data_IF_790571443886
#
_entry.id   IF_790571443886
#
_cell.length_a   1.000
_cell.length_b   1.000
_cell.length_c   1.000
_cell.angle_alpha   90.00
_cell.angle_beta   90.00
_cell.angle_gamma   90.00
#
_symmetry.space_group_name_H-M   'P 1'
#
loop_
_entity.id
_entity.type
_entity.pdbx_description
1 polymer ?
#
# COMPACT_ATOMS: atom_id res chain seq x y z
N UNK A 1 -6.56 29.27 -34.03
CA UNK A 1 -7.70 28.95 -34.79
C UNK A 1 -7.87 27.63 -34.34
N UNK A 2 -9.23 26.61 -34.47
CA UNK A 2 -10.05 25.96 -34.42
C UNK A 2 -10.87 25.59 -33.33
N UNK A 3 -12.08 25.59 -33.48
CA UNK A 3 -13.40 25.08 -32.40
C UNK A 3 -13.63 23.58 -32.98
N UNK A 4 -14.73 23.22 -31.98
CA UNK A 4 -15.11 22.41 -31.89
C UNK A 4 -15.04 20.95 -31.14
N UNK A 5 -16.11 20.26 -30.23
CA UNK A 5 -17.47 20.72 -30.43
C UNK A 5 -17.78 20.56 -29.11
N UNK A 6 -18.47 20.80 -27.94
CA UNK A 6 -19.07 20.27 -27.01
C UNK A 6 -20.69 20.47 -27.01
N UNK A 7 -21.39 19.60 -26.71
CA UNK A 7 -23.72 19.04 -26.63
C UNK A 7 -23.60 19.21 -25.31
N UNK A 8 -24.89 19.67 -25.00
CA UNK A 8 -25.13 20.36 -24.23
C UNK A 8 -26.48 19.67 -24.54
N UNK A 9 -27.49 19.28 -23.88
CA UNK A 9 -29.07 18.95 -23.92
C UNK A 9 -30.09 19.85 -23.86
N UNK A 10 -31.14 20.41 -24.20
CA UNK A 10 -32.36 21.35 -23.60
C UNK A 10 -33.23 21.19 -22.89
N UNK A 11 -33.23 21.81 -21.71
CA UNK A 11 -35.08 21.62 -21.13
C UNK A 11 -35.96 22.13 -22.27
N UNK A 12 -37.13 21.78 -21.56
CA UNK A 12 -38.16 22.24 -22.14
C UNK A 12 -39.24 22.15 -21.21
N UNK A 13 -39.97 23.37 -20.98
CA UNK A 13 -41.41 23.13 -19.82
C UNK A 13 -41.98 24.28 -20.39
N UNK A 14 -43.42 24.15 -20.11
CA UNK A 14 -44.89 25.36 -19.78
C UNK A 14 -45.63 24.49 -19.00
N UNK A 15 -46.77 24.94 -18.42
CA UNK A 15 -46.76 26.57 -17.65
C UNK A 15 -48.04 26.40 -16.40
N UNK A 16 -47.54 26.97 -15.29
CA UNK A 16 -48.79 27.92 -15.23
C UNK A 16 -50.20 27.27 -15.08
N UNK A 17 -51.16 27.54 -14.08
CA UNK A 17 -51.10 28.47 -12.96
C UNK A 17 -52.36 28.23 -12.25
N UNK A 18 -52.74 28.52 -10.71
CA UNK A 18 -52.33 29.68 -9.62
C UNK A 18 -53.10 29.49 -8.69
N UNK A 19 -52.35 30.45 -7.42
CA UNK A 19 -52.87 30.23 -6.41
C UNK A 19 -52.74 29.71 -5.11
N UNK A 20 -52.26 30.54 -4.01
CA UNK A 20 -52.59 30.33 -2.47
C UNK A 20 -54.06 31.04 -2.25
N UNK A 21 -54.31 31.05 -1.04
CA UNK A 21 -54.13 31.20 0.40
C UNK A 21 -54.58 30.25 2.05
N UNK A 22 -53.45 30.85 2.64
CA UNK A 22 -54.57 31.04 3.78
C UNK A 22 -55.70 30.13 4.93
N UNK A 23 -55.23 29.39 6.13
CA UNK A 23 -56.62 28.83 6.62
C UNK A 23 -55.56 28.34 8.13
N UNK A 24 -55.68 29.14 9.37
CA UNK A 24 -55.37 28.11 10.69
C UNK A 24 -56.58 27.58 11.47
N UNK A 25 -56.24 27.02 12.59
CA UNK A 25 -58.01 26.17 13.40
C UNK A 25 -58.56 25.01 13.16
N UNK A 26 -58.09 24.22 14.10
CA UNK A 26 -58.35 24.14 15.28
C UNK A 26 -59.09 23.69 16.22
N UNK A 27 -59.29 22.30 17.04
CA UNK A 27 -60.48 21.50 17.95
C UNK A 27 -61.84 21.04 16.79
N UNK A 28 -62.58 19.93 16.66
CA UNK A 28 -62.68 19.20 18.45
C UNK A 28 -63.51 18.20 18.07
N UNK A 29 -63.76 16.97 18.45
CA UNK A 29 -63.91 16.48 19.34
C UNK A 29 -65.08 15.51 19.21
N UNK A 30 -65.27 14.30 19.65
CA UNK A 30 -66.52 13.45 20.14
C UNK A 30 -67.23 12.40 19.05
N UNK A 31 -67.50 11.20 19.88
CA UNK A 31 -68.32 10.59 20.04
C UNK A 31 -68.64 9.46 18.81
N UNK A 32 -68.28 8.00 19.66
CA UNK A 32 -69.35 6.58 19.30
C UNK A 32 -71.00 7.02 19.05
N UNK A 33 -71.62 5.76 18.59
CA UNK A 33 -71.86 4.68 19.89
C UNK A 33 -71.54 3.44 18.84
N UNK A 34 -71.19 2.00 19.86
CA UNK A 34 -71.21 0.89 19.77
C UNK A 34 -72.12 -0.18 19.01
N UNK A 35 -71.79 -0.85 18.22
CA UNK A 35 -72.62 -2.36 18.10
C UNK A 35 -71.64 -3.54 18.04
N UNK A 36 -71.62 -4.67 19.35
CA UNK A 36 -71.05 -5.98 18.97
C UNK A 36 -71.60 -7.05 17.63
N UNK A 37 -70.66 -8.06 17.40
CA UNK A 37 -70.78 -9.00 17.25
C UNK A 37 -69.47 -9.91 17.15
N UNK A 38 -69.43 -10.61 17.85
CA UNK A 38 -68.43 -11.99 18.37
C UNK A 38 -67.70 -12.59 17.24
N UNK A 39 -66.89 -12.83 16.87
CA UNK A 39 -65.44 -13.79 16.80
C UNK A 39 -65.54 -14.84 15.61
N UNK A 40 -64.53 -14.40 15.15
CA UNK A 40 -63.42 -16.09 15.36
C UNK A 40 -62.25 -15.90 13.89
N UNK A 41 -60.92 -16.26 14.46
CA UNK A 41 -60.13 -16.89 13.72
C UNK A 41 -58.85 -15.63 13.62
N UNK A 42 -57.82 -15.77 14.20
CA UNK A 42 -56.76 -15.30 14.14
C UNK A 42 -55.77 -16.40 13.39
N UNK A 43 -55.07 -15.65 12.67
CA UNK A 43 -53.65 -16.63 12.13
C UNK A 43 -52.92 -15.04 11.51
N UNK A 44 -51.87 -14.64 12.47
CA UNK A 44 -51.05 -13.99 12.05
C UNK A 44 -50.18 -13.89 11.77
N UNK A 45 -49.54 -14.41 10.65
CA UNK A 45 -48.02 -14.67 10.15
C UNK A 45 -47.50 -13.04 9.42
N UNK A 46 -46.95 -12.46 11.11
CA UNK A 46 -46.17 -11.60 10.85
C UNK A 46 -44.64 -11.24 10.17
N UNK A 47 -45.02 -11.35 8.98
CA UNK A 47 -43.49 -11.20 8.07
C UNK A 47 -42.77 -10.24 8.96
N UNK A 48 -41.45 -10.49 9.48
CA UNK A 48 -40.16 -9.87 9.79
C UNK A 48 -40.28 -8.94 8.28
N UNK A 49 -40.34 -7.38 8.67
CA UNK A 49 -39.82 -6.75 7.71
C UNK A 49 -38.80 -6.67 7.19
N UNK A 50 -38.89 -6.74 5.31
CA UNK A 50 -37.23 -7.38 4.71
C UNK A 50 -36.20 -6.47 4.65
N UNK A 51 -36.02 -6.81 5.25
CA UNK A 51 -33.76 -6.13 5.65
C UNK A 51 -33.24 -6.38 4.23
N UNK A 52 -32.99 -5.19 4.23
CA UNK A 52 -32.18 -5.26 2.48
C UNK A 52 -30.85 -4.58 3.18
N UNK A 53 -29.87 -5.19 2.30
CA UNK A 53 -28.57 -5.25 2.47
C UNK A 53 -27.73 -3.75 2.71
N UNK A 54 -28.66 -2.32 2.21
CA UNK A 54 -28.10 -0.99 2.60
C UNK A 54 -28.49 -0.70 3.86
N UNK A 55 -29.63 -1.19 4.50
CA UNK A 55 -30.00 -0.96 5.86
C UNK A 55 -28.77 -1.19 7.00
N UNK A 56 -28.30 -2.68 6.67
CA UNK A 56 -27.20 -2.81 7.28
C UNK A 56 -25.56 -1.84 6.94
N UNK A 57 -25.78 -0.81 6.28
CA UNK A 57 -24.57 -0.19 6.03
C UNK A 57 -24.27 1.43 7.53
N UNK A 58 -23.45 0.70 8.45
CA UNK A 58 -23.02 1.59 9.52
C UNK A 58 -22.99 2.99 8.91
N UNK A 59 -23.11 4.06 9.27
CA UNK A 59 -23.15 5.48 9.46
C UNK A 59 -22.26 5.87 9.45
N UNK A 60 -20.44 5.87 8.17
CA UNK A 60 -19.76 6.23 8.41
C UNK A 60 -19.93 8.02 8.63
N UNK A 61 -19.37 8.35 9.27
CA UNK A 61 -19.39 9.95 9.96
C UNK A 61 -18.09 10.80 8.71
N UNK A 62 -18.01 11.65 8.10
CA UNK A 62 -17.01 12.24 7.58
C UNK A 62 -15.85 12.35 8.39
N UNK A 63 -16.16 13.05 9.78
CA UNK A 63 -14.83 13.52 10.63
C UNK A 63 -14.16 12.17 11.10
N UNK A 64 -14.89 10.47 10.65
CA UNK A 64 -13.89 9.58 11.08
C UNK A 64 -12.59 9.85 9.95
N UNK A 65 -12.74 10.58 8.88
CA UNK A 65 -12.07 10.42 7.70
C UNK A 65 -11.50 11.66 7.57
N UNK A 66 -11.36 12.48 8.57
CA UNK A 66 -11.08 13.77 8.15
C UNK A 66 -10.20 14.48 9.41
N UNK A 67 -9.34 15.23 9.61
CA UNK A 67 -8.60 15.97 10.38
C UNK A 67 -8.63 17.59 9.92
N UNK A 68 -9.27 18.44 10.38
CA UNK A 68 -9.60 19.76 9.76
C UNK A 68 -9.23 20.58 11.23
N UNK A 69 -8.29 22.30 10.88
CA UNK A 69 -8.17 22.98 11.22
C UNK A 69 -7.85 22.87 12.72
N UNK A 70 -7.24 21.67 13.36
CA UNK A 70 -6.74 21.46 14.40
C UNK A 70 -5.64 22.21 14.87
N UNK A 71 -5.15 22.73 16.09
CA UNK A 71 -4.11 22.85 17.08
C UNK A 71 -3.20 22.55 18.04
N UNK A 72 -1.91 22.21 18.01
CA UNK A 72 -1.46 21.90 18.75
C UNK A 72 -1.95 20.46 19.88
N UNK A 73 -2.26 19.66 18.91
CA UNK A 73 -3.25 18.23 19.30
C UNK A 73 -2.39 17.15 19.08
N UNK A 74 -2.14 16.14 19.82
CA UNK A 74 -1.79 14.80 19.63
C UNK A 74 -3.05 13.86 19.01
N UNK A 75 -3.65 13.85 17.66
CA UNK A 75 -4.99 13.01 16.97
C UNK A 75 -4.34 12.17 15.75
N UNK A 76 -4.89 10.97 15.48
CA UNK A 76 -4.89 9.64 14.61
C UNK A 76 -6.06 9.06 14.22
N UNK A 77 -5.34 7.77 14.00
CA UNK A 77 -6.46 7.14 13.46
C UNK A 77 -5.92 5.02 14.16
N UNK A 78 -6.71 4.74 15.40
CA UNK A 78 -6.22 3.37 15.53
C UNK A 78 -6.34 2.38 14.53
N UNK A 79 -5.97 1.02 14.47
CA UNK A 79 -5.97 0.08 13.45
C UNK A 79 -7.10 -0.22 13.54
N UNK A 80 -7.62 -0.52 11.93
CA UNK A 80 -9.11 -0.89 11.52
C UNK A 80 -10.02 0.38 11.43
N UNK A 81 -9.49 1.51 11.60
CA UNK A 81 -10.39 2.66 11.74
C UNK A 81 -10.57 3.00 10.09
N UNK A 82 -9.75 2.70 9.96
CA UNK A 82 -9.95 3.44 8.42
C UNK A 82 -9.97 2.49 7.28
N UNK A 83 -9.31 1.27 7.07
CA UNK A 83 -9.64 0.11 6.59
C UNK A 83 -10.19 0.42 5.37
N UNK A 84 -8.87 1.06 4.65
CA UNK A 84 -8.74 1.17 3.05
C UNK A 84 -9.61 2.31 2.35
N UNK A 85 -10.10 3.48 3.49
CA UNK A 85 -10.78 4.59 3.13
C UNK A 85 -9.62 5.59 2.42
N UNK A 86 -10.45 6.53 2.17
CA UNK A 86 -9.56 7.92 1.71
C UNK A 86 -9.96 8.76 3.20
N UNK A 87 -8.72 9.24 3.55
CA UNK A 87 -8.07 10.37 4.77
C UNK A 87 -7.73 11.60 4.05
N UNK A 88 -8.39 12.76 4.82
CA UNK A 88 -8.00 13.83 4.56
C UNK A 88 -7.46 14.47 5.81
N UNK A 89 -6.52 15.65 5.69
CA UNK A 89 -5.55 16.45 6.91
C UNK A 89 -5.57 17.55 6.43
N UNK A 90 -6.50 18.92 6.43
CA UNK A 90 -6.44 20.05 6.50
C UNK A 90 -6.28 21.20 7.51
N UNK A 91 -5.67 21.86 7.07
CA UNK A 91 -5.30 22.99 8.02
C UNK A 91 -5.11 23.42 9.61
N UNK A 92 -3.98 22.27 9.56
CA UNK A 92 -3.81 21.55 10.68
C UNK A 92 -1.99 22.14 11.12
N UNK A 93 -1.53 22.87 12.78
CA UNK A 93 -0.94 23.77 13.31
C UNK A 93 -0.09 22.73 14.35
N UNK A 94 1.42 22.50 14.57
CA UNK A 94 1.64 21.90 15.77
C UNK A 94 1.15 21.10 16.10
N UNK A 95 1.18 20.14 14.84
CA UNK A 95 -0.23 18.99 15.31
C UNK A 95 0.86 17.56 15.38
N UNK A 96 0.64 16.38 16.25
CA UNK A 96 1.22 15.14 16.11
C UNK A 96 0.10 14.56 15.96
N UNK A 97 0.31 13.40 14.60
CA UNK A 97 -0.80 13.34 13.87
C UNK A 97 -0.25 11.52 13.58
N UNK A 98 -1.06 10.57 14.47
CA UNK A 98 -0.58 9.15 13.42
C UNK A 98 -1.96 8.29 13.39
N UNK A 99 -1.80 8.07 11.99
CA UNK A 99 -2.38 7.10 10.92
C UNK A 99 -2.50 5.57 10.91
N UNK A 100 -2.45 5.00 12.33
CA UNK A 100 -2.13 3.39 12.25
C UNK A 100 -2.80 2.46 11.44
N UNK A 101 -3.88 2.61 10.49
CA UNK A 101 -4.36 2.32 9.41
C UNK A 101 -4.11 2.35 7.89
N UNK A 102 -4.48 1.56 7.08
CA UNK A 102 -3.89 1.33 5.75
C UNK A 102 -4.92 2.02 5.07
N UNK A 103 -5.04 2.98 3.53
CA UNK A 103 -5.56 3.94 3.40
C UNK A 103 -6.10 3.74 1.65
N UNK A 104 -6.79 4.33 1.21
CA UNK A 104 -6.87 4.42 -0.53
C UNK A 104 -5.85 5.29 -0.81
N UNK A 105 -5.95 6.67 -0.30
CA UNK A 105 -5.64 7.82 -0.53
C UNK A 105 -5.49 8.93 0.30
N UNK A 106 -4.20 9.83 0.71
CA UNK A 106 -4.08 10.49 1.49
C UNK A 106 -3.78 12.06 0.75
N UNK A 107 -4.79 12.98 1.39
CA UNK A 107 -4.46 14.70 0.88
C UNK A 107 -3.96 14.92 2.04
N UNK A 108 -2.78 16.01 2.22
CA UNK A 108 -2.61 16.42 3.59
C UNK A 108 -2.32 18.19 2.93
N UNK A 109 -3.26 19.09 3.43
CA UNK A 109 -3.18 20.42 2.84
C UNK A 109 -2.98 21.55 3.78
N UNK A 110 -2.32 22.42 3.60
CA UNK A 110 -2.06 23.97 4.46
C UNK A 110 -1.36 23.18 6.32
N UNK A 111 -1.05 22.56 5.72
CA UNK A 111 -0.62 22.26 7.38
C UNK A 111 0.76 22.47 7.28
N UNK A 112 0.73 23.02 8.79
CA UNK A 112 2.54 23.59 9.50
C UNK A 112 3.31 23.32 10.45
N UNK A 113 4.24 22.73 10.89
CA UNK A 113 5.05 22.42 11.85
C UNK A 113 3.88 21.23 12.35
N UNK A 114 3.70 20.09 11.27
CA UNK A 114 3.44 18.95 12.00
C UNK A 114 4.04 17.65 11.96
N UNK A 115 3.83 16.71 12.98
CA UNK A 115 4.57 15.53 12.17
C UNK A 115 3.60 14.33 12.36
N UNK A 116 3.77 13.46 11.53
CA UNK A 116 2.94 12.67 10.72
C UNK A 116 3.31 11.12 10.50
N UNK A 117 2.72 10.60 10.97
CA UNK A 117 3.06 8.95 10.40
C UNK A 117 1.72 8.54 9.46
N UNK A 118 2.22 8.04 8.75
CA UNK A 118 0.76 7.43 7.57
C UNK A 118 1.38 6.08 7.59
N UNK A 119 0.21 5.08 8.05
CA UNK A 119 -0.04 4.03 7.37
C UNK A 119 0.03 3.38 6.22
N UNK A 120 -0.15 2.20 5.38
CA UNK A 120 0.46 2.09 4.17
C UNK A 120 -0.77 2.82 3.16
N UNK A 121 -0.25 3.46 2.10
CA UNK A 121 -1.61 4.20 1.37
C UNK A 121 -1.52 3.64 0.21
N UNK A 122 -2.36 2.49 -0.47
CA UNK A 122 -2.79 1.97 -1.71
C UNK A 122 -2.37 2.96 -3.15
N UNK A 123 -2.47 3.83 -2.83
CA UNK A 123 -2.44 5.13 -4.28
C UNK A 123 -1.36 6.03 -4.26
N UNK A 124 -2.39 7.33 -3.74
CA UNK A 124 -1.63 8.54 -3.70
C UNK A 124 -1.40 9.38 -2.29
N UNK A 125 -0.24 9.40 -2.00
CA UNK A 125 -0.13 10.86 -0.84
C UNK A 125 -0.11 12.18 -1.24
N UNK A 126 -0.21 13.10 -1.03
CA UNK A 126 -0.27 14.48 -1.72
C UNK A 126 -0.56 15.50 -0.46
N UNK A 127 0.96 15.95 -0.51
CA UNK A 127 1.25 16.71 0.08
C UNK A 127 0.85 18.44 -0.56
N UNK A 128 0.45 19.49 -0.40
CA UNK A 128 -0.34 20.36 -0.96
C UNK A 128 0.28 21.90 0.23
N UNK A 129 0.90 22.83 0.10
CA UNK A 129 0.88 24.39 0.38
C UNK A 129 1.46 23.96 2.41
N UNK A 130 1.86 22.81 2.53
CA UNK A 130 2.50 22.42 3.84
C UNK A 130 4.23 23.11 4.28
N UNK A 131 4.50 22.95 5.26
CA UNK A 131 5.43 23.93 6.03
C UNK A 131 6.15 23.41 6.81
N UNK A 132 7.18 22.59 7.26
CA UNK A 132 7.96 22.57 8.60
C UNK A 132 6.94 21.54 8.51
N UNK A 133 7.28 20.16 7.75
CA UNK A 133 6.38 18.94 8.07
C UNK A 133 7.61 18.00 8.38
N UNK A 134 7.87 16.99 9.62
CA UNK A 134 8.29 16.01 9.40
C UNK A 134 7.09 14.63 9.64
N UNK A 135 7.53 13.62 8.29
CA UNK A 135 6.95 12.80 8.10
C UNK A 135 7.21 11.15 8.16
N UNK A 136 6.91 10.12 8.13
CA UNK A 136 6.84 8.85 7.65
C UNK A 136 5.81 8.44 7.13
N UNK A 137 6.02 7.88 5.63
CA UNK A 137 4.92 7.56 5.06
C UNK A 137 5.59 6.38 4.38
N UNK A 138 4.57 5.44 3.83
CA UNK A 138 4.40 4.22 2.84
C UNK A 138 2.98 4.22 1.57
N UNK A 139 3.25 4.63 0.57
CA UNK A 139 2.59 4.67 -0.41
C UNK A 139 3.20 4.35 -1.67
N UNK A 140 1.81 3.89 -2.68
CA UNK A 140 2.30 3.62 -3.90
C UNK A 140 3.13 5.27 -4.85
N UNK A 141 2.14 5.90 -4.69
CA UNK A 141 2.55 7.37 -5.28
C UNK A 141 2.89 7.93 -3.82
N UNK A 142 4.14 9.24 -3.80
CA UNK A 142 4.46 10.32 -3.50
C UNK A 142 4.24 11.44 -4.10
N UNK A 143 3.35 12.71 -3.90
CA UNK A 143 3.42 13.95 -4.59
C UNK A 143 3.50 14.94 -3.52
N UNK A 144 4.33 16.01 -3.79
CA UNK A 144 4.48 17.48 -3.21
C UNK A 144 4.69 19.02 -4.10
N UNK A 145 3.13 19.78 -3.76
CA UNK A 145 3.31 20.57 -4.76
C UNK A 145 3.14 21.78 -3.30
N UNK A 146 3.94 23.18 -4.09
CA UNK A 146 4.02 23.96 -3.05
C UNK A 146 4.56 23.84 -1.87
N UNK A 147 5.27 22.62 -1.04
CA UNK A 147 5.83 22.77 0.05
C UNK A 147 6.80 23.22 0.57
N UNK A 148 7.07 23.40 1.67
CA UNK A 148 8.76 23.97 2.05
C UNK A 148 9.37 23.21 3.56
N UNK A 149 10.41 22.78 3.51
CA UNK A 149 11.19 22.36 4.47
C UNK A 149 10.52 21.10 4.97
N UNK A 150 10.37 19.69 4.22
CA UNK A 150 10.11 19.06 4.69
C UNK A 150 11.08 17.51 4.72
N UNK A 151 10.84 17.08 6.22
CA UNK A 151 11.68 15.70 6.11
C UNK A 151 10.88 14.39 6.57
N UNK A 152 11.41 13.30 4.89
CA UNK A 152 10.24 12.41 4.87
C UNK A 152 10.91 10.82 4.73
N UNK A 153 10.54 10.10 5.86
CA UNK A 153 11.00 8.91 6.15
C UNK A 153 10.56 8.30 5.22
N UNK A 154 10.21 7.75 3.39
CA UNK A 154 9.62 6.96 2.66
C UNK A 154 10.02 6.13 2.41
N UNK A 155 8.50 5.42 1.88
CA UNK A 155 8.40 4.26 1.49
C UNK A 155 7.17 4.29 -0.10
N UNK A 156 8.27 4.46 -1.04
CA UNK A 156 7.28 4.56 -2.36
C UNK A 156 7.42 3.66 -3.76
N UNK A 157 6.39 3.33 -4.13
CA UNK A 157 6.51 1.97 -4.94
C UNK A 157 6.94 2.52 -6.43
N UNK A 158 6.41 4.12 -6.53
CA UNK A 158 6.67 4.51 -7.72
C UNK A 158 7.77 5.93 -7.63
N UNK A 159 8.24 6.55 -8.66
CA UNK A 159 9.03 7.36 -8.45
C UNK A 159 8.70 8.49 -7.99
N UNK A 160 8.95 9.12 -6.17
CA UNK A 160 8.60 10.38 -5.76
C UNK A 160 8.59 11.73 -6.16
N UNK A 161 7.84 12.13 -6.48
CA UNK A 161 7.66 13.64 -7.37
C UNK A 161 7.15 14.58 -5.97
N UNK A 162 8.33 15.80 -6.69
CA UNK A 162 8.14 17.26 -6.08
C UNK A 162 7.75 18.29 -7.03
N UNK A 163 7.11 19.42 -7.10
CA UNK A 163 6.87 20.35 -7.64
C UNK A 163 6.28 21.66 -6.95
N UNK A 164 6.99 22.97 -7.78
CA UNK A 164 6.87 24.36 -6.63
C UNK A 164 7.44 24.10 -5.13
N UNK A 165 8.47 23.01 -5.09
CA UNK A 165 8.62 22.95 -3.35
C UNK A 165 10.10 22.54 -3.10
N UNK A 166 10.38 23.16 -2.21
CA UNK A 166 12.13 23.96 -1.86
C UNK A 166 12.72 23.07 0.10
N UNK A 167 13.83 22.88 0.07
CA UNK A 167 13.91 22.07 1.15
C UNK A 167 13.69 20.48 1.45
N UNK A 168 13.22 19.83 0.97
CA UNK A 168 12.87 18.39 0.67
C UNK A 168 13.67 17.29 1.03
N UNK A 169 13.65 16.77 2.53
CA UNK A 169 14.29 15.66 2.72
C UNK A 169 14.06 14.55 2.38
N UNK A 170 14.83 13.20 2.22
CA UNK A 170 14.72 12.24 1.76
C UNK A 170 15.20 11.21 2.99
N UNK A 171 15.00 10.45 3.41
CA UNK A 171 14.89 9.38 4.28
C UNK A 171 13.85 7.79 3.96
N UNK A 172 15.06 6.84 4.05
CA UNK A 172 14.69 4.98 3.65
C UNK A 172 13.04 5.35 5.12
N UNK A 173 11.88 4.80 4.51
CA UNK A 173 11.07 4.42 5.66
C UNK A 173 11.87 3.25 6.69
N UNK A 174 11.59 3.40 7.89
CA UNK A 174 12.33 2.98 9.14
C UNK A 174 11.17 3.20 10.15
N UNK A 175 10.17 2.40 10.09
CA UNK A 175 8.93 1.84 11.36
C UNK A 175 8.21 0.61 11.47
N UNK A 176 8.13 0.36 12.70
CA UNK A 176 7.07 -1.10 13.10
C UNK A 176 6.10 -0.94 13.97
N UNK A 177 5.18 -1.70 13.67
CA UNK A 177 3.82 -1.66 14.61
C UNK A 177 3.64 -3.33 14.31
N UNK A 178 2.74 -3.98 15.28
CA UNK A 178 2.46 -5.41 15.43
C UNK A 178 1.20 -5.06 13.39
N UNK A 179 0.41 -4.77 13.65
CA UNK A 179 -0.49 -4.52 12.46
C UNK A 179 0.19 -4.05 10.58
N UNK A 180 1.10 -3.55 10.89
CA UNK A 180 1.63 -3.13 9.94
C UNK A 180 1.71 -3.58 8.58
N UNK A 181 2.44 -5.27 8.50
CA UNK A 181 2.46 -5.91 8.04
C UNK A 181 1.42 -6.72 7.30
N UNK A 182 0.04 -6.67 7.42
CA UNK A 182 -1.19 -6.64 7.34
C UNK A 182 -1.76 -5.56 6.49
N UNK A 183 -1.26 -4.63 7.06
CA UNK A 183 -1.78 -2.62 6.55
C UNK A 183 -0.83 -2.96 5.21
N UNK A 184 0.44 -3.30 5.15
CA UNK A 184 1.00 -2.86 3.44
C UNK A 184 0.53 -4.13 2.84
N UNK A 185 0.07 -5.35 3.27
CA UNK A 185 -0.94 -6.70 2.19
C UNK A 185 -2.12 -5.96 2.07
N UNK A 186 -3.05 -5.79 2.38
CA UNK A 186 -4.30 -4.69 2.30
C UNK A 186 -4.47 -3.88 1.08
N UNK A 187 -3.12 -2.47 1.87
CA UNK A 187 -3.02 -2.11 0.76
C UNK A 187 -2.21 -2.65 -0.69
N UNK A 188 -1.87 -3.48 -0.44
CA UNK A 188 -1.08 -4.13 -1.74
C UNK A 188 0.20 -3.46 -2.16
N UNK A 189 0.41 -3.38 -1.26
CA UNK A 189 1.88 -2.68 -1.76
C UNK A 189 3.19 -3.36 -1.00
N UNK A 190 3.85 -4.10 -1.92
CA UNK A 190 5.57 -4.86 -1.31
C UNK A 190 6.52 -3.99 -0.31
N UNK A 191 6.48 -4.35 0.65
CA UNK A 191 7.71 -4.35 1.60
C UNK A 191 9.39 -3.68 0.44
N UNK A 192 9.20 -4.53 -0.15
CA UNK A 192 10.88 -4.60 -1.26
C UNK A 192 10.14 -3.75 -2.38
N UNK A 193 9.48 -2.61 -2.69
CA UNK A 193 9.22 -1.67 -3.89
C UNK A 193 9.24 -0.37 -3.10
N UNK A 194 10.81 -0.15 -3.23
CA UNK A 194 10.93 1.11 -2.21
C UNK A 194 12.00 1.99 -3.18
N UNK A 195 11.34 3.21 -4.12
CA UNK A 195 12.41 4.24 -4.40
C UNK A 195 12.37 5.61 -3.86
N UNK A 196 12.94 5.55 -2.57
CA UNK A 196 12.85 6.55 -1.51
C UNK A 196 13.39 7.58 -2.35
N UNK A 197 14.55 7.46 -2.72
CA UNK A 197 15.62 8.29 -2.94
C UNK A 197 16.00 8.83 -4.22
N UNK A 198 15.22 7.71 -5.28
CA UNK A 198 15.20 8.72 -6.68
C UNK A 198 14.10 10.01 -7.09
N UNK A 199 14.64 10.86 -6.60
CA UNK A 199 13.06 12.30 -6.75
C UNK A 199 13.33 12.77 -7.90
N UNK A 200 11.84 12.70 -8.60
CA UNK A 200 11.77 13.44 -9.84
C UNK A 200 10.75 14.97 -9.41
N UNK A 201 11.93 16.31 -9.98
CA UNK A 201 11.58 17.78 -9.22
C UNK A 201 11.19 18.18 -10.93
N UNK A 202 9.91 18.63 -11.29
CA UNK A 202 8.87 19.09 -12.29
C UNK A 202 9.66 20.48 -12.34
N UNK A 203 10.34 21.44 -11.57
CA UNK A 203 10.29 22.78 -11.45
C UNK A 203 11.66 22.86 -10.86
N UNK A 204 12.95 22.33 -11.13
CA UNK A 204 14.31 22.20 -10.82
C UNK A 204 14.93 23.98 -10.91
N UNK A 205 15.57 24.71 -10.07
CA UNK A 205 16.06 25.55 -10.36
C UNK A 205 17.44 25.44 -10.33
N UNK A 206 17.98 26.28 -11.35
CA UNK A 206 19.32 26.43 -12.07
C UNK A 206 20.37 26.53 -11.21
N UNK A 207 21.04 25.84 -10.24
CA UNK A 207 22.49 26.34 -8.83
C UNK A 207 21.78 25.97 -7.86
N UNK A 208 20.44 25.86 -7.83
CA UNK A 208 19.70 25.24 -6.30
C UNK A 208 19.59 23.59 -6.70
N UNK A 209 19.43 23.33 -5.52
CA UNK A 209 18.91 21.52 -4.94
C UNK A 209 17.29 21.85 -4.01
N UNK A 210 16.39 21.41 -4.73
CA UNK A 210 15.04 21.76 -3.94
C UNK A 210 14.80 20.65 -2.93
N UNK A 211 15.75 19.41 -3.57
CA UNK A 211 15.76 18.63 -2.36
C UNK A 211 16.74 18.03 -1.86
N UNK A 212 17.07 16.92 -1.06
CA UNK A 212 18.11 16.10 -1.07
C UNK A 212 18.07 14.67 0.09
N UNK A 213 19.26 14.62 0.45
CA UNK A 213 18.80 12.48 1.44
C UNK A 213 19.07 13.12 2.65
N UNK A 214 18.33 12.58 3.92
CA UNK A 214 18.62 12.60 5.29
C UNK A 214 20.11 12.21 5.45
N UNK A 215 20.85 12.77 6.59
CA UNK A 215 22.14 11.63 7.01
C UNK A 215 21.73 10.42 7.02
N UNK A 216 22.73 9.21 7.10
CA UNK A 216 22.16 7.95 7.07
C UNK A 216 22.29 7.51 8.71
N UNK A 217 22.63 8.50 9.65
CA UNK A 217 22.54 8.44 11.17
C UNK A 217 21.43 8.67 11.59
N UNK A 218 20.48 9.68 10.40
CA UNK A 218 19.10 10.27 11.11
C UNK A 218 18.58 9.61 12.13
N UNK A 219 18.50 10.21 13.29
CA UNK A 219 17.14 9.45 14.10
C UNK A 219 15.96 9.65 13.77
N UNK A 220 14.71 8.30 13.48
CA UNK A 220 13.59 8.63 13.03
C UNK A 220 12.36 9.23 14.65
N UNK A 221 13.02 9.34 15.33
CA UNK A 221 12.07 9.81 16.44
C UNK A 221 12.56 11.22 17.22
N UNK A 222 13.79 11.94 16.70
CA UNK A 222 14.35 13.20 16.40
C UNK A 222 13.34 13.75 15.85
N UNK A 223 12.76 13.23 14.68
CA UNK A 223 12.07 13.73 13.52
C UNK A 223 10.18 13.66 14.21
N UNK A 224 9.62 12.47 14.05
CA UNK A 224 8.43 12.28 14.58
C UNK A 224 8.97 11.14 15.94
N UNK A 225 8.75 11.86 16.83
CA UNK A 225 8.36 11.21 18.25
C UNK A 225 7.29 10.47 18.05
N UNK A 226 7.19 9.21 19.61
CA UNK A 226 6.11 8.38 19.75
C UNK A 226 5.16 9.35 20.57
N UNK A 227 3.65 8.36 19.93
CA UNK A 227 2.66 9.44 20.60
C UNK A 227 2.78 9.10 22.23
N UNK A 228 2.11 10.08 23.03
CA UNK A 228 2.42 10.28 24.26
C UNK A 228 1.27 9.09 24.87
N UNK A 229 2.12 8.85 25.83
CA UNK A 229 2.15 7.30 26.63
C UNK A 229 0.48 7.44 27.19
N UNK A 230 -0.35 8.46 27.49
CA UNK A 230 -1.65 8.99 27.87
C UNK A 230 -2.72 8.75 26.80
N UNK A 231 -2.11 8.73 25.36
CA UNK A 231 -2.85 9.16 23.99
C UNK A 231 -3.85 7.87 24.18
N UNK A 232 -4.73 7.82 23.77
CA UNK A 232 -5.60 6.66 22.50
C UNK A 232 -4.39 5.48 22.06
N UNK A 233 -2.90 5.96 21.52
CA UNK A 233 -2.25 5.36 20.79
C UNK A 233 -1.84 4.47 21.74
N UNK A 234 -1.56 4.34 22.98
CA UNK A 234 -1.27 3.31 24.27
C UNK A 234 -0.86 2.02 23.76
N UNK A 235 -1.99 1.47 22.94
CA UNK A 235 -2.13 0.15 22.80
C UNK A 235 -1.04 -0.17 21.39
N UNK A 236 -0.57 0.91 20.80
CA UNK A 236 0.36 0.67 19.46
C UNK A 236 1.57 0.45 19.71
N UNK A 237 2.11 -1.19 19.46
CA UNK A 237 3.56 -1.35 20.22
C UNK A 237 4.40 -1.03 19.12
N UNK A 238 4.83 0.63 19.05
CA UNK A 238 5.90 0.65 17.72
C UNK A 238 7.06 0.78 18.04
N UNK A 239 8.13 0.68 17.09
CA UNK A 239 9.40 0.67 17.17
C UNK A 239 10.00 1.62 16.02
N UNK A 240 10.95 1.95 15.83
CA UNK A 240 11.55 2.91 14.89
C UNK A 240 12.84 2.23 14.93
N UNK A 241 13.25 1.04 15.68
CA UNK A 241 14.59 0.19 15.38
C UNK A 241 14.99 -0.13 13.92
N UNK A 242 16.10 -0.39 13.36
CA UNK A 242 15.87 -0.06 12.57
C UNK A 242 16.27 -1.89 11.60
N UNK A 243 16.44 -2.88 12.81
CA UNK A 243 16.51 -3.56 12.86
C UNK A 243 15.10 -4.83 12.90
N UNK A 244 14.22 -3.58 13.02
CA UNK A 244 12.97 -4.03 13.56
C UNK A 244 11.90 -3.56 12.48
N UNK A 245 12.17 -2.61 11.42
CA UNK A 245 11.50 -2.19 10.51
C UNK A 245 10.66 -3.10 9.50
N UNK A 246 9.64 -2.62 9.10
CA UNK A 246 9.07 -3.46 7.94
C UNK A 246 9.57 -3.50 6.59
N UNK A 247 9.96 -2.62 6.66
CA UNK A 247 10.76 -2.09 5.58
C UNK A 247 12.09 -2.12 5.26
N UNK A 248 12.83 -2.73 4.60
CA UNK A 248 14.23 -2.95 4.62
C UNK A 248 15.16 -1.62 4.64
N UNK A 249 15.62 -1.51 5.50
CA UNK A 249 16.65 -0.15 5.40
C UNK A 249 17.85 -0.29 3.37
N UNK A 250 17.85 0.84 3.12
CA UNK A 250 18.03 0.70 1.52
C UNK A 250 18.81 1.73 1.36
N UNK A 251 20.32 1.66 0.94
CA UNK A 251 20.86 3.01 0.79
C UNK A 251 20.44 4.02 -0.20
N UNK A 252 19.43 2.98 -1.14
CA UNK A 252 19.63 3.59 -2.85
C UNK A 252 20.24 4.73 -3.52
N UNK A 253 20.05 5.47 -3.89
CA UNK A 253 20.63 6.51 -4.96
C UNK A 253 21.77 7.38 -4.06
N UNK A 254 22.72 7.09 -3.03
CA UNK A 254 23.54 7.38 -2.32
C UNK A 254 25.08 6.39 -2.70
N UNK A 255 25.87 7.73 -2.45
CA UNK A 255 27.26 6.72 -2.94
C UNK A 255 27.68 5.69 -2.44
N UNK A 256 28.09 4.41 -3.10
CA UNK A 256 28.72 3.27 -2.41
C UNK A 256 30.40 3.48 -2.35
N UNK A 257 30.76 2.73 -1.38
CA UNK A 257 32.19 2.55 -0.86
C UNK A 257 33.04 1.59 -2.04
N UNK A 258 31.70 0.46 -2.67
CA UNK A 258 32.40 -0.02 -3.35
C UNK A 258 32.09 0.31 -5.13
N UNK A 259 32.73 -0.06 -5.69
CA UNK A 259 32.48 -0.28 -6.89
C UNK A 259 31.87 -1.76 -7.41
N UNK A 260 31.90 -3.41 -5.86
CA UNK A 260 31.26 -4.35 -6.66
C UNK A 260 29.98 -4.63 -6.09
N UNK A 261 28.97 -4.65 -7.00
CA UNK A 261 27.32 -5.50 -6.72
C UNK A 261 27.42 -5.99 -6.70
N UNK A 262 26.40 -7.46 -6.47
CA UNK A 262 26.10 -8.39 -6.16
C UNK A 262 24.48 -8.44 -6.54
N UNK A 263 23.86 -9.11 -7.83
CA UNK A 263 22.48 -9.38 -7.93
C UNK A 263 22.55 -11.16 -6.84
N UNK A 264 20.83 -10.72 -6.26
CA UNK A 264 20.63 -11.64 -5.28
C UNK A 264 19.59 -12.58 -5.23
N UNK A 265 18.57 -12.63 -6.14
CA UNK A 265 16.97 -13.23 -6.53
C UNK A 265 15.98 -14.72 -5.71
N UNK A 266 15.79 -14.36 -4.93
CA UNK A 266 14.12 -15.75 -4.82
C UNK A 266 13.63 -15.69 -5.67
N UNK A 267 13.15 -17.22 -6.03
CA UNK A 267 12.16 -17.23 -6.44
C UNK A 267 10.50 -17.47 -5.77
N UNK A 268 9.75 -17.48 -6.37
CA UNK A 268 8.35 -17.82 -5.21
C UNK A 268 8.20 -18.77 -4.71
N UNK A 269 7.89 -18.75 -3.16
CA UNK A 269 7.77 -19.38 -2.38
C UNK A 269 7.06 -19.22 -1.21
N UNK A 270 6.78 -20.22 -0.03
CA UNK A 270 6.29 -19.66 1.25
C UNK A 270 6.84 -18.84 2.25
N UNK A 271 8.42 -18.92 2.13
CA UNK A 271 9.51 -18.50 2.80
C UNK A 271 10.19 -17.10 2.36
N UNK A 272 9.90 -17.04 1.05
CA UNK A 272 10.53 -15.75 0.36
C UNK A 272 10.86 -15.15 1.03
N UNK A 273 9.63 -13.75 2.25
CA UNK A 273 9.88 -12.68 2.27
C UNK A 273 10.67 -13.26 3.75
N UNK A 274 11.06 -14.55 4.90
CA UNK A 274 11.81 -14.33 5.93
C UNK A 274 13.19 -15.00 4.87
N UNK A 275 13.02 -15.69 3.95
CA UNK A 275 14.52 -16.02 3.16
C UNK A 275 15.29 -14.59 2.83
N UNK A 276 14.59 -13.65 2.34
CA UNK A 276 14.93 -12.46 1.78
C UNK A 276 15.52 -11.84 3.02
N UNK A 277 14.61 -11.55 4.17
CA UNK A 277 14.98 -10.71 5.62
C UNK A 277 16.49 -11.28 6.07
N UNK A 278 16.36 -12.41 6.21
CA UNK A 278 17.85 -13.38 6.52
C UNK A 278 18.99 -13.48 5.50
N UNK A 279 18.87 -12.81 4.09
CA UNK A 279 20.00 -12.46 3.47
C UNK A 279 20.77 -11.25 4.12
N UNK A 280 19.38 -10.33 4.26
CA UNK A 280 19.87 -9.19 4.23
C UNK A 280 20.56 -9.03 6.00
N UNK A 281 19.87 -10.06 6.26
CA UNK A 281 21.12 -9.86 8.24
C UNK A 281 21.83 -10.26 8.04
N UNK A 282 22.61 -11.43 7.29
CA UNK A 282 23.47 -12.17 6.91
C UNK A 282 24.60 -11.00 6.38
N UNK A 283 24.33 -10.60 5.47
CA UNK A 283 25.02 -9.45 4.52
C UNK A 283 25.13 -8.27 5.75
N UNK A 284 24.31 -7.91 6.12
CA UNK A 284 24.43 -6.45 7.33
C UNK A 284 25.92 -7.33 8.29
N UNK A 285 25.55 -8.26 8.48
CA UNK A 285 26.64 -8.85 9.85
C UNK A 285 27.84 -8.94 9.36
N UNK A 286 28.22 -9.13 8.20
CA UNK A 286 29.65 -9.29 7.03
C UNK A 286 29.65 -8.15 6.55
N UNK A 287 29.09 -6.94 6.56
CA UNK A 287 29.54 -5.79 6.54
C UNK A 287 28.87 -4.86 4.82
N UNK A 288 28.31 -5.82 4.15
CA UNK A 288 27.96 -6.03 2.84
C UNK A 288 26.79 -4.85 2.90
N UNK A 289 26.46 -3.92 2.40
CA UNK A 289 25.94 -3.07 2.17
C UNK A 289 24.35 -2.98 1.20
N UNK A 290 22.69 -3.31 1.52
CA UNK A 290 21.30 -3.76 0.86
C UNK A 290 21.40 -1.98 0.13
N UNK A 291 21.25 -1.73 -1.31
CA UNK A 291 21.26 -0.70 -1.73
C UNK A 291 19.53 -0.72 -2.45
N UNK A 292 18.76 -1.63 -3.03
CA UNK A 292 17.75 -1.52 -3.73
C UNK A 292 17.38 -3.07 -3.30
N UNK A 293 15.98 -3.24 -3.00
CA UNK A 293 15.19 -4.39 -3.67
C UNK A 293 14.08 -4.25 -4.36
N UNK A 294 14.12 -4.94 -4.99
CA UNK A 294 12.18 -5.18 -5.92
C UNK A 294 11.53 -6.45 -5.85
N UNK A 295 10.14 -6.35 -5.78
CA UNK A 295 8.99 -7.19 -6.14
C UNK A 295 8.53 -7.31 -7.48
N UNK A 296 9.32 -8.56 -8.27
CA UNK A 296 8.27 -7.84 -9.72
C UNK A 296 7.86 -9.27 -10.11
N UNK A 297 6.88 -9.56 -11.25
CA UNK A 297 6.42 -10.99 -11.29
C UNK A 297 7.16 -11.08 -13.13
N UNK A 298 7.93 -11.96 -13.26
CA UNK A 298 8.58 -12.39 -14.55
C UNK A 298 7.93 -13.69 -14.86
N UNK A 299 7.51 -13.46 -16.70
CA UNK A 299 7.50 -14.51 -17.74
C UNK A 299 8.64 -15.21 -17.73
N UNK A 300 8.83 -16.50 -18.63
CA UNK A 300 9.81 -16.67 -19.18
C UNK A 300 10.80 -16.14 -20.29
N UNK A 301 9.95 -15.49 -21.11
CA UNK A 301 10.50 -14.28 -22.24
C UNK A 301 11.56 -13.06 -21.32
N UNK A 302 11.67 -13.13 -20.18
CA UNK A 302 11.89 -11.68 -19.26
C UNK A 302 12.96 -12.50 -18.74
N UNK A 303 12.63 -13.74 -18.44
CA UNK A 303 14.23 -14.93 -17.63
C UNK A 303 14.77 -14.80 -18.53
N UNK A 304 15.15 -15.08 -19.82
CA UNK A 304 15.46 -15.13 -21.04
C UNK A 304 16.62 -13.84 -21.07
N UNK A 305 15.91 -13.05 -21.16
CA UNK A 305 16.50 -11.54 -21.39
C UNK A 305 17.40 -11.25 -20.24
N UNK A 306 16.86 -11.31 -19.05
CA UNK A 306 17.66 -10.57 -17.55
C UNK A 306 18.71 -11.83 -17.49
N UNK A 307 18.57 -13.28 -17.36
CA UNK A 307 19.68 -14.27 -17.05
C UNK A 307 20.37 -14.68 -18.10
N UNK A 308 20.19 -14.20 -19.13
CA UNK A 308 20.50 -14.71 -20.79
C UNK A 308 21.46 -16.25 -20.03
N UNK A 309 23.00 -16.36 -20.17
CA UNK A 309 23.16 -17.78 -20.29
C UNK A 309 22.43 -18.63 -19.08
N UNK A 310 21.80 -17.99 -18.22
CA UNK A 310 21.43 -19.26 -16.94
C UNK A 310 19.87 -19.07 -17.03
N UNK A 311 19.32 -19.10 -18.43
CA UNK A 311 17.97 -18.97 -18.11
C UNK A 311 17.14 -20.29 -18.56
N UNK A 312 18.09 -21.18 -18.87
CA UNK A 312 17.08 -22.18 -18.96
C UNK A 312 16.56 -23.17 -17.78
N UNK A 313 17.55 -23.14 -16.70
CA UNK A 313 16.83 -23.83 -15.46
C UNK A 313 16.54 -22.95 -14.55
N UNK A 314 16.28 -21.53 -14.57
CA UNK A 314 15.07 -20.42 -14.10
C UNK A 314 14.14 -20.69 -14.60
N UNK A 315 13.74 -20.97 -15.85
CA UNK A 315 12.81 -20.66 -16.90
C UNK A 315 11.08 -21.65 -15.96
N UNK A 316 12.60 -22.98 -15.66
CA UNK A 316 11.58 -24.11 -15.48
C UNK A 316 10.49 -23.50 -13.67
N UNK A 317 11.59 -22.54 -13.09
CA UNK A 317 11.20 -22.37 -12.00
C UNK A 317 10.16 -20.89 -11.76
N UNK A 318 10.07 -19.97 -12.84
CA UNK A 318 9.42 -19.17 -12.94
C UNK A 318 7.58 -20.19 -13.75
N UNK A 319 7.72 -20.66 -14.44
CA UNK A 319 6.89 -21.61 -14.77
C UNK A 319 5.91 -22.36 -13.56
N UNK A 320 6.68 -23.25 -13.12
CA UNK A 320 5.84 -24.36 -12.00
C UNK A 320 5.24 -23.68 -10.71
N UNK A 321 4.67 -22.74 -10.68
CA UNK A 321 4.07 -22.40 -9.32
C UNK A 321 3.44 -23.80 -8.44
N UNK A 322 2.28 -23.34 -7.39
CA UNK A 322 1.88 -24.32 -6.46
C UNK A 322 0.60 -24.84 -7.59
N UNK A 323 0.84 -26.32 -7.78
CA UNK A 323 -0.19 -26.96 -7.98
C UNK A 323 -1.55 -27.17 -6.75
N UNK A 324 -2.46 -26.90 -7.78
CA UNK A 324 -3.98 -26.46 -7.03
C UNK A 324 -5.00 -27.72 -7.47
N UNK A 325 -5.60 -28.52 -6.75
CA UNK A 325 -6.33 -29.37 -6.57
C UNK A 325 -7.52 -28.72 -6.92
N UNK A 326 -8.24 -28.63 -7.78
CA UNK A 326 -9.78 -28.27 -7.94
C UNK A 326 -10.43 -29.45 -7.96
N UNK A 327 -11.04 -29.65 -6.89
CA UNK A 327 -12.43 -30.70 -6.90
C UNK A 327 -13.50 -29.75 -7.33
N UNK A 328 -14.00 -29.94 -8.46
CA UNK A 328 -14.96 -29.23 -9.01
C UNK A 328 -16.39 -30.36 -8.79
N UNK A 329 -17.54 -30.05 -7.97
CA UNK A 329 -18.39 -30.64 -7.55
C UNK A 329 -19.45 -30.33 -8.54
N UNK A 330 -20.19 -31.16 -9.92
CA UNK A 330 -21.34 -30.98 -10.15
C UNK A 330 -22.21 -31.16 -9.70
N UNK A 331 -23.36 -30.36 -9.68
CA UNK A 331 -24.73 -30.14 -9.69
C UNK A 331 -25.28 -30.82 -10.68
N UNK A 332 -25.53 -32.41 -10.57
CA UNK A 332 -27.25 -32.46 -11.64
C UNK A 332 -28.25 -32.03 -11.20
N UNK A 333 -28.21 -30.92 -11.77
CA UNK A 333 -29.51 -30.83 -11.79
C UNK A 333 -30.82 -31.50 -13.26
N UNK A 334 -31.42 -32.27 -12.91
CA UNK A 334 -32.60 -33.19 -13.07
C UNK A 334 -33.73 -34.22 -12.39
N UNK A 335 -34.60 -34.50 -12.48
CA UNK A 335 -35.42 -34.87 -11.68
C UNK A 335 -35.61 -36.16 -11.22
N UNK A 336 -35.93 -36.79 -10.02
CA UNK A 336 -36.21 -38.18 -9.83
C UNK A 336 -35.49 -39.75 -10.18
N UNK A 337 -34.42 -40.12 -9.25
CA UNK A 337 -35.18 -41.35 -8.53
C UNK A 337 -33.60 -41.95 -7.82
N UNK A 338 -34.37 -42.77 -6.81
CA UNK A 338 -32.88 -43.33 -5.54
C UNK A 338 -32.64 -44.35 -6.53
N UNK A 339 -31.25 -44.14 -6.90
CA UNK A 339 -30.04 -44.93 -7.89
C UNK A 339 -28.75 -44.40 -7.29
N UNK A 340 -27.70 -45.41 -6.94
CA UNK A 340 -26.48 -44.97 -6.02
C UNK A 340 -25.45 -44.49 -7.52
N UNK A 341 -25.36 -42.98 -7.31
CA UNK A 341 -24.93 -42.15 -7.93
C UNK A 341 -22.91 -42.82 -7.52
N UNK A 342 -22.00 -43.47 -8.68
CA UNK A 342 -20.64 -43.17 -7.85
C UNK A 342 -20.14 -41.60 -8.35
N UNK A 343 -19.71 -41.16 -7.64
CA UNK A 343 -19.24 -39.91 -8.04
C UNK A 343 -17.79 -39.94 -8.36
N UNK A 344 -18.16 -40.11 -9.64
CA UNK A 344 -16.50 -39.93 -10.39
C UNK A 344 -15.98 -37.89 -10.03
N UNK A 345 -15.28 -38.30 -8.89
CA UNK A 345 -13.74 -37.12 -9.11
C UNK A 345 -12.89 -36.91 -9.91
N UNK A 346 -13.31 -36.22 -11.29
CA UNK A 346 -12.07 -35.70 -11.61
C UNK A 346 -11.29 -34.48 -11.27
N UNK A 347 -10.47 -34.77 -10.77
CA UNK A 347 -8.99 -33.69 -10.64
C UNK A 347 -8.16 -33.58 -11.37
N UNK A 348 -8.95 -31.83 -11.85
CA UNK A 348 -7.76 -31.30 -12.82
C UNK A 348 -6.70 -30.24 -11.88
N UNK A 349 -5.52 -30.86 -12.78
CA UNK A 349 -3.88 -30.46 -11.73
C UNK A 349 -4.17 -28.72 -12.32
N UNK A 350 -4.27 -27.99 -12.09
CA UNK A 350 -4.19 -26.45 -12.15
C UNK A 350 -2.89 -25.77 -11.92
N UNK A 351 -1.42 -26.09 -11.97
CA UNK A 351 -0.20 -24.89 -11.60
C UNK A 351 -0.72 -23.93 -12.21
N UNK A 352 -0.83 -22.97 -10.76
CA UNK A 352 -0.55 -21.59 -10.55
C UNK A 352 0.12 -21.34 -11.40
N UNK A 353 0.32 -20.07 -12.02
CA UNK A 353 1.91 -19.54 -12.26
C UNK A 353 2.44 -19.20 -11.19
N UNK A 354 3.87 -18.95 -11.55
CA UNK A 354 4.76 -18.62 -10.06
C UNK A 354 4.56 -16.93 -9.70
N UNK A 355 4.72 -17.25 -8.21
CA UNK A 355 4.84 -15.83 -7.58
C UNK A 355 5.22 -14.33 -8.13
N UNK A 356 5.91 -13.63 -7.67
CA UNK A 356 6.54 -12.56 -8.42
C UNK A 356 7.95 -13.11 -7.45
N UNK A 357 8.98 -12.39 -7.97
CA UNK A 357 10.71 -12.82 -7.80
C UNK A 357 10.97 -11.59 -6.69
N UNK A 358 11.54 -12.16 -5.22
CA UNK A 358 12.16 -10.98 -4.70
C UNK A 358 13.83 -10.84 -5.00
N UNK A 359 14.21 -9.46 -5.91
CA UNK A 359 16.10 -9.02 -6.02
C UNK A 359 16.47 -8.33 -4.86
N UNK A 360 17.53 -8.41 -4.61
CA UNK A 360 18.22 -7.72 -3.78
C UNK A 360 19.47 -7.04 -4.63
N UNK A 361 20.05 -5.63 -4.51
CA UNK A 361 21.23 -5.54 -4.59
C UNK A 361 22.06 -5.55 -3.52
N UNK A 362 23.12 -5.85 -3.32
CA UNK A 362 23.87 -6.01 -2.38
C UNK A 362 25.27 -5.33 -2.89
N UNK A 363 25.72 -4.25 -1.72
CA UNK A 363 27.14 -3.65 -2.60
C UNK A 363 28.36 -4.00 -1.24
N UNK A 364 29.67 -3.87 -1.30
CA UNK A 364 30.90 -4.22 -1.12
C UNK A 364 31.96 -4.99 -1.54
N UNK A 365 33.22 -4.68 -1.08
CA UNK A 365 33.99 -5.62 -1.70
C UNK A 365 33.90 -7.09 -1.11
N UNK A 366 34.49 -7.85 -2.03
CA UNK A 366 33.83 -9.57 -1.95
C UNK A 366 32.36 -9.78 -2.01
N UNK A 367 31.32 -8.71 -1.86
CA UNK A 367 30.31 -9.24 -1.95
C UNK A 367 29.73 -10.53 -2.64
N UNK A 368 29.92 -11.04 -4.02
CA UNK A 368 29.86 -11.39 -4.85
C UNK A 368 30.01 -12.95 -4.38
N UNK A 369 31.15 -12.95 -3.68
CA UNK A 369 31.49 -14.51 -3.09
C UNK A 369 30.84 -14.80 -2.18
N UNK A 370 31.03 -13.90 -1.06
CA UNK A 370 30.11 -13.93 0.34
C UNK A 370 28.56 -14.24 -0.24
N UNK A 371 27.80 -13.72 -0.84
CA UNK A 371 26.73 -13.95 -1.16
C UNK A 371 26.69 -15.65 -1.79
N UNK A 372 27.45 -16.13 -2.20
CA UNK A 372 27.68 -17.05 -2.60
C UNK A 372 27.59 -18.51 -1.92
N UNK A 373 28.48 -17.91 -0.86
CA UNK A 373 28.85 -18.84 0.84
C UNK A 373 27.56 -19.35 1.44
N UNK A 374 26.50 -17.77 1.25
CA UNK A 374 25.75 -17.81 2.13
C UNK A 374 24.17 -18.27 1.09
N UNK A 375 24.26 -18.32 0.20
CA UNK A 375 23.28 -19.51 -0.55
C UNK A 375 23.57 -21.08 -0.43
N UNK A 376 24.32 -21.10 -0.29
CA UNK A 376 24.82 -23.10 -0.51
C UNK A 376 25.10 -23.16 1.36
N UNK A 377 24.89 -21.87 2.39
CA UNK A 377 25.18 -22.42 3.60
C UNK A 377 23.80 -22.31 4.26
N UNK A 378 23.05 -21.30 3.57
CA UNK A 378 22.13 -20.60 4.54
C UNK A 378 20.96 -21.37 3.34
N UNK A 379 20.90 -20.78 2.48
CA UNK A 379 19.71 -21.25 1.67
C UNK A 379 19.53 -22.59 0.40
N UNK A 380 20.16 -23.96 1.11
CA UNK A 380 20.45 -25.19 0.11
C UNK A 380 19.36 -25.45 0.34
N UNK A 381 19.17 -26.06 -0.82
CA UNK A 381 17.48 -26.44 -1.78
C UNK A 381 16.52 -25.19 -1.84
N UNK A 382 17.05 -24.12 -1.83
CA UNK A 382 15.88 -22.93 -1.66
C UNK A 382 16.28 -22.67 -3.60
N UNK A 383 15.78 -22.26 -3.94
CA UNK A 383 15.66 -21.62 -5.78
C UNK A 383 15.86 -20.19 -5.53
N UNK A 384 17.55 -19.82 -5.46
CA UNK A 384 17.45 -18.56 -5.70
C UNK A 384 18.87 -18.46 -6.87
N UNK A 385 19.16 -17.34 -7.09
CA UNK A 385 19.69 -17.08 -8.01
C UNK A 385 20.58 -15.70 -7.66
N UNK A 386 22.13 -16.20 -7.88
CA UNK A 386 23.14 -15.51 -7.47
C UNK A 386 24.00 -14.69 -8.28
N UNK A 387 24.64 -13.29 -8.52
CA UNK A 387 25.75 -13.15 -9.63
C UNK A 387 26.90 -14.39 -9.24
N UNK A 388 27.13 -15.03 -10.58
CA UNK A 388 28.59 -15.55 -10.78
C UNK A 388 29.70 -15.01 -10.47
N UNK A 389 29.85 -13.70 -11.09
CA UNK A 389 31.05 -13.36 -11.20
C UNK A 389 31.29 -11.76 -10.83
N UNK A 390 32.03 -10.81 -10.39
CA UNK A 390 32.41 -9.48 -10.00
C UNK A 390 32.69 -8.85 -11.38
N UNK A 391 32.79 -9.77 -12.42
CA UNK A 391 32.90 -8.77 -14.24
C UNK A 391 31.59 -9.01 -14.63
N UNK A 392 30.80 -9.64 -14.29
CA UNK A 392 29.33 -10.25 -14.93
C UNK A 392 28.09 -9.52 -14.00
N UNK A 393 28.38 -8.96 -12.45
CA UNK A 393 27.14 -9.18 -11.60
C UNK A 393 26.74 -7.60 -11.67
N UNK A 394 27.27 -6.64 -12.42
CA UNK A 394 26.37 -5.36 -12.86
C UNK A 394 25.90 -5.40 -13.85
N UNK A 395 26.61 -6.18 -14.64
CA UNK A 395 25.40 -6.08 -15.85
C UNK A 395 24.00 -7.09 -15.70
N UNK A 396 24.40 -8.12 -14.65
CA UNK A 396 22.87 -8.77 -13.44
C UNK A 396 22.01 -7.89 -12.95
N UNK A 397 23.02 -6.87 -12.65
CA UNK A 397 22.20 -5.45 -11.94
C UNK A 397 20.87 -4.48 -12.48
N UNK A 398 21.69 -4.30 -13.66
CA UNK A 398 21.53 -3.33 -14.71
C UNK A 398 20.46 -4.13 -15.53
N UNK A 399 20.80 -5.57 -15.99
CA UNK A 399 19.71 -6.20 -16.33
C UNK A 399 18.29 -6.37 -15.71
N UNK A 400 18.07 -6.72 -14.63
CA UNK A 400 17.58 -7.00 -13.36
C UNK A 400 16.41 -5.65 -13.09
N UNK A 401 17.18 -4.82 -12.48
CA UNK A 401 16.15 -3.50 -12.68
C UNK A 401 15.48 -2.59 -13.47
N UNK A 402 16.88 -2.49 -14.92
CA UNK A 402 15.78 -1.54 -15.92
C UNK A 402 15.15 -2.48 -16.55
N UNK A 403 14.67 -4.08 -16.18
CA UNK A 403 13.94 -4.99 -16.60
C UNK A 403 12.26 -4.59 -15.77
N UNK A 404 12.56 -4.59 -13.82
CA UNK A 404 11.86 -4.28 -13.08
C UNK A 404 10.94 -3.02 -13.36
N UNK A 405 11.61 -2.05 -13.40
CA UNK A 405 11.38 -0.60 -13.49
C UNK A 405 10.58 0.07 -14.63
N UNK A 406 10.94 -1.03 -16.04
CA UNK A 406 10.35 -0.93 -17.49
C UNK A 406 8.72 -1.70 -16.84
N UNK A 407 8.67 -2.56 -16.51
CA UNK A 407 7.67 -3.29 -16.19
C UNK A 407 6.18 -2.45 -14.94
N UNK A 408 7.31 -1.73 -14.26
CA UNK A 408 6.83 -1.10 -12.99
C UNK A 408 5.75 0.39 -13.64
N UNK A 409 6.64 0.56 -15.16
CA UNK A 409 6.59 1.84 -15.52
C UNK A 409 6.59 2.98 -14.68
N UNK A 410 8.47 2.95 -14.08
CA UNK A 410 9.07 4.03 -13.43
C UNK A 410 10.09 4.62 -14.62
#
# INVERSE_FOLDING_TARGET
>A
MGCFFSKKSRRKSPKKDSALPTGDESATGNDLPETNNTALGSNSNQEAPKQYSWDKREKVDPKDFMLTGLKNETVGRLPGKLNGQQFVIQDCENCNIYVFDHSATITIDDCVNCRIILGPVKGSVFFRDCKDIKCVVACQQFRTRDCKKMDVFLCCATQPIIESSTGMKFGCYQYYYPELAFHFKDAGLSIFNNNWSNIHDFTPVSGETNWSLLPEDTVVLEHVPLPDPESEFKSVRISSEASRSIVPLTKGGRRTESEESCLFVFFSGDYTTANARKLIDEATTKGFVLIQTKEVSMRPEDVNRVFQNNAESLTEWVTKGAVMYCVVPQRNMHRKKLSVCKYKCYSTIICAPAGPVVALELNGDGVVEACQSIANEVFNGTKVFVSESKQTSSRDVDNFFNFADMQMGL
#
